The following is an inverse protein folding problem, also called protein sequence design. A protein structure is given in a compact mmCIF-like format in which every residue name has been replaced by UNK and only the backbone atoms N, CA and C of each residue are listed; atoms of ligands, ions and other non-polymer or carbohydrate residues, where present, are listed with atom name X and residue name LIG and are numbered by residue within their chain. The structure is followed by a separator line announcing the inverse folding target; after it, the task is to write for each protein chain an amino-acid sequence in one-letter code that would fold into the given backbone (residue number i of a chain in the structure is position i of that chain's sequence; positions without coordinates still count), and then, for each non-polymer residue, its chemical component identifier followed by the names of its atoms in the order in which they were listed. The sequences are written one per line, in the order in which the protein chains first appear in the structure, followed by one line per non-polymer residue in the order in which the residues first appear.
data_IF_989174862985
#
_entry.id   IF_989174862985
#
_cell.length_a   1.000
_cell.length_b   1.000
_cell.length_c   1.000
_cell.angle_alpha   90.00
_cell.angle_beta   90.00
_cell.angle_gamma   90.00
#
_symmetry.space_group_name_H-M   'P 1'
#
loop_
_entity.id
_entity.type
_entity.pdbx_description
1 polymer ?
#
# COMPACT_ATOMS: atom_id res chain seq x y z
N UNK A 1 -1.46 -6.42 -2.72
CA UNK A 1 -1.02 -6.53 -0.75
C UNK A 1 -1.58 -7.50 -0.30
N UNK A 2 -0.70 -7.88 1.51
CA UNK A 2 -0.83 -8.63 2.08
C UNK A 2 -0.75 -8.44 3.25
N UNK A 3 -1.53 -8.62 4.76
CA UNK A 3 -1.60 -8.37 5.77
C UNK A 3 -3.02 -8.18 6.73
N UNK A 4 -2.96 -7.86 7.85
CA UNK A 4 -4.23 -7.47 8.86
C UNK A 4 -5.19 -7.24 7.19
N UNK A 5 -6.23 -7.86 7.73
CA UNK A 5 -7.41 -8.03 7.06
C UNK A 5 -8.09 -8.16 5.84
N UNK A 6 -6.50 -8.92 5.44
CA UNK A 6 -6.42 -9.73 4.20
C UNK A 6 -6.23 -10.94 4.22
N UNK A 7 -7.29 -11.57 3.47
CA UNK A 7 -7.25 -13.21 3.96
C UNK A 7 -5.99 -14.11 3.30
N UNK A 8 -5.84 -13.76 2.36
CA UNK A 8 -4.86 -14.87 0.94
C UNK A 8 -3.84 -13.26 0.38
N UNK A 9 -4.53 -12.54 -0.43
CA UNK A 9 -3.89 -11.55 -1.58
C UNK A 9 -4.68 -10.71 -2.07
N UNK A 10 -4.91 -9.26 -1.70
CA UNK A 10 -5.71 -8.03 -2.68
C UNK A 10 -4.70 -7.61 -3.68
N UNK A 11 -4.91 -7.83 -4.90
CA UNK A 11 -4.25 -7.35 -6.18
C UNK A 11 -4.71 -6.05 -6.33
N UNK A 12 -3.53 -5.05 -6.61
CA UNK A 12 -4.60 -3.76 -6.87
C UNK A 12 -3.07 -2.98 -7.90
N UNK A 13 -3.39 -2.17 -8.47
CA UNK A 13 -2.79 -1.68 -9.62
C UNK A 13 -3.72 0.10 -9.55
N UNK A 14 -2.35 0.72 -9.14
CA UNK A 14 -2.53 2.12 -8.42
C UNK A 14 -1.39 2.55 -9.76
N UNK A 15 -1.77 3.88 -10.29
CA UNK A 15 -0.51 4.62 -11.40
C UNK A 15 0.42 5.51 -10.35
N UNK A 16 1.18 4.47 -10.25
CA UNK A 16 2.21 5.12 -8.96
C UNK A 16 2.87 4.47 -8.98
N UNK A 17 4.42 5.37 -9.51
CA UNK A 17 5.66 5.48 -9.57
C UNK A 17 6.50 4.66 -8.40
N UNK A 18 7.18 3.38 -8.84
CA UNK A 18 8.43 2.47 -8.02
C UNK A 18 8.68 3.69 -6.65
N UNK A 19 9.13 5.01 -7.54
CA UNK A 19 9.70 5.73 -6.02
C UNK A 19 9.03 6.14 -5.23
N UNK A 20 7.55 5.64 -5.02
CA UNK A 20 6.25 6.18 -4.29
C UNK A 20 6.43 4.88 -3.02
N UNK A 21 6.32 3.80 -3.54
CA UNK A 21 6.72 2.34 -2.72
C UNK A 21 7.91 2.19 -1.74
N UNK A 22 8.94 2.81 -2.44
CA UNK A 22 9.89 2.79 -1.40
C UNK A 22 9.78 3.79 -0.27
N UNK A 23 9.39 5.00 -1.15
CA UNK A 23 9.70 5.89 0.15
C UNK A 23 8.59 5.60 1.19
N UNK A 24 7.65 4.55 0.79
CA UNK A 24 6.84 4.71 2.36
C UNK A 24 7.31 3.41 3.01
N UNK A 25 7.74 2.70 2.37
CA UNK A 25 8.67 1.65 2.67
C UNK A 25 9.60 2.08 3.96
N UNK A 26 10.63 2.96 3.43
CA UNK A 26 11.47 3.88 3.94
C UNK A 26 10.93 4.95 5.45
N UNK A 27 9.44 4.90 5.58
CA UNK A 27 8.81 5.49 6.74
C UNK A 27 8.04 4.57 7.82
N UNK A 28 8.56 3.24 7.00
CA UNK A 28 7.09 2.24 7.56
C UNK A 28 8.09 1.89 8.73
N UNK A 29 8.45 1.97 10.05
CA UNK A 29 9.09 1.43 11.04
C UNK A 29 7.66 1.44 12.32
N UNK A 30 7.14 0.50 12.10
CA UNK A 30 6.07 -0.10 13.09
C UNK A 30 6.26 0.16 14.37
N UNK A 31 5.07 0.94 15.74
CA UNK A 31 4.07 1.27 14.91
C UNK A 31 4.10 2.35 14.04
N UNK A 32 4.89 3.36 13.80
CA UNK A 32 5.33 4.41 13.20
C UNK A 32 4.79 4.17 11.84
N UNK A 33 4.47 4.88 10.87
CA UNK A 33 4.38 4.91 9.60
C UNK A 33 3.02 5.91 8.76
N UNK A 34 3.13 5.22 7.61
CA UNK A 34 2.02 6.37 6.46
C UNK A 34 0.83 5.34 6.73
N UNK A 35 -0.30 5.48 7.10
CA UNK A 35 -1.53 5.20 6.55
C UNK A 35 -1.90 6.25 5.25
N UNK A 36 -2.50 5.49 4.16
CA UNK A 36 -2.52 6.40 3.13
C UNK A 36 -3.77 5.52 2.57
N UNK A 37 -4.74 7.03 2.06
CA UNK A 37 -5.68 6.59 0.98
C UNK A 37 -5.40 6.86 -0.20
N UNK A 38 -5.48 6.64 -1.27
CA UNK A 38 -6.05 6.77 -2.51
C UNK A 38 -7.19 7.28 -3.35
N UNK A 39 -7.92 8.41 -3.72
CA UNK A 39 -9.46 8.41 -3.99
C UNK A 39 -9.05 8.39 -5.79
N UNK A 40 -10.33 7.96 -6.03
CA UNK A 40 -10.60 8.85 -7.75
C UNK A 40 -12.11 8.67 -8.18
N UNK A 41 -12.40 10.48 -8.21
CA UNK A 41 -13.78 10.52 -8.06
C UNK A 41 -14.02 10.07 -6.98
N UNK A 42 -15.44 9.22 -6.66
CA UNK A 42 -16.37 8.86 -5.87
C UNK A 42 -15.73 7.66 -5.29
N UNK A 43 -14.44 6.93 -5.70
CA UNK A 43 -13.73 5.64 -5.57
C UNK A 43 -12.84 6.06 -4.20
N UNK A 44 -12.82 4.86 -3.14
CA UNK A 44 -11.54 5.40 -2.63
C UNK A 44 -11.38 3.55 -2.02
N UNK A 45 -9.81 3.94 -1.94
CA UNK A 45 -9.09 2.69 -1.14
C UNK A 45 -8.20 2.97 0.24
N UNK A 46 -8.14 2.17 1.19
CA UNK A 46 -7.26 2.85 1.99
C UNK A 46 -6.06 1.80 2.03
N UNK A 47 -4.98 2.27 2.18
CA UNK A 47 -3.52 1.47 2.48
C UNK A 47 -3.07 1.61 4.29
N UNK A 48 -3.28 0.62 5.25
CA UNK A 48 -2.71 1.25 6.59
C UNK A 48 -1.57 1.04 6.51
N UNK A 49 -0.32 1.39 7.48
CA UNK A 49 0.88 1.02 7.64
C UNK A 49 1.45 -0.51 7.97
N UNK A 50 0.44 -0.97 8.04
CA UNK A 50 0.54 -2.67 8.37
C UNK A 50 0.46 -3.43 7.07
N UNK A 51 -0.11 -2.86 6.45
CA UNK A 51 -0.37 -4.00 5.07
C UNK A 51 1.13 -3.66 4.15
N UNK A 52 1.40 -4.93 3.63
CA UNK A 52 2.39 -5.31 2.65
C UNK A 52 2.69 -5.21 1.28
N UNK A 53 3.11 -4.81 0.71
CA UNK A 53 2.89 -4.96 -0.74
C UNK A 53 4.03 -5.46 -1.46
N UNK A 54 3.41 -6.77 -1.93
CA UNK A 54 4.21 -7.62 -3.07
C UNK A 54 4.29 -6.65 -4.37
N UNK A 55 5.55 -6.23 -4.96
CA UNK A 55 5.80 -6.08 -6.07
C UNK A 55 5.91 -6.75 -6.90
N UNK A 56 5.42 -7.23 -8.08
CA UNK A 56 5.90 -7.83 -8.87
C UNK A 56 7.08 -7.33 -9.83
N UNK A 57 7.83 -8.20 -10.08
CA UNK A 57 9.18 -8.22 -10.49
C UNK A 57 8.78 -7.80 -11.59
N UNK A 58 9.05 -6.86 -12.90
CA UNK A 58 9.02 -6.67 -14.35
C UNK A 58 10.36 -6.89 -14.77
#
# INVERSE_FOLDING_TARGET
WRGPGIETEHPVSLPLAEGFWRERERRNEFPRGLDLFFTAGHDFIGLPRSTRIAQERV
#
